data_IF_246327288474
#
_entry.id   IF_246327288474
#
_cell.length_a   1.000
_cell.length_b   1.000
_cell.length_c   1.000
_cell.angle_alpha   90.00
_cell.angle_beta   90.00
_cell.angle_gamma   90.00
#
_symmetry.space_group_name_H-M   'P 1'
#
loop_
_entity.id
_entity.type
_entity.pdbx_description
1 polymer ?
#
# COMPACT_ATOMS: atom_id res chain seq x y z
N UNK A 1 -2.36 79.62 22.48
CA UNK A 1 -1.49 79.22 21.79
C UNK A 1 -2.07 77.60 21.34
N UNK A 2 -3.73 77.19 21.49
CA UNK A 2 -4.65 76.15 21.27
C UNK A 2 -5.74 76.80 20.90
N UNK A 3 -5.32 77.03 19.49
CA UNK A 3 -7.13 77.15 19.17
C UNK A 3 -6.71 76.57 17.44
N UNK A 4 -6.30 74.77 17.72
CA UNK A 4 -6.14 74.32 16.75
C UNK A 4 -7.14 72.91 17.17
N UNK A 5 -7.29 72.74 18.59
CA UNK A 5 -8.43 71.55 18.87
C UNK A 5 -9.38 71.52 18.38
N UNK A 6 -10.11 72.12 17.24
CA UNK A 6 -11.55 71.65 17.04
C UNK A 6 -11.97 72.10 15.43
N UNK A 7 -10.91 71.44 14.97
CA UNK A 7 -11.09 71.43 13.15
C UNK A 7 -10.54 70.38 13.22
N UNK A 8 -11.26 69.03 12.79
CA UNK A 8 -11.29 67.47 12.39
C UNK A 8 -10.61 68.06 10.74
N UNK A 9 -9.37 67.30 11.24
CA UNK A 9 -9.02 67.38 9.79
C UNK A 9 -9.79 66.50 8.32
N UNK A 10 -9.91 66.87 7.07
CA UNK A 10 -10.60 66.62 6.36
C UNK A 10 -9.66 65.75 5.58
N UNK A 11 -9.83 64.38 6.00
CA UNK A 11 -8.57 63.21 4.89
C UNK A 11 -8.40 63.52 3.30
N UNK A 12 -9.67 63.70 2.77
CA UNK A 12 -9.74 63.87 1.39
C UNK A 12 -8.67 65.07 1.17
N UNK A 13 -8.46 66.02 1.69
CA UNK A 13 -7.49 67.34 1.19
C UNK A 13 -6.59 67.04 1.88
N UNK A 14 -6.40 65.99 3.07
CA UNK A 14 -4.76 66.11 3.19
C UNK A 14 -4.02 64.71 2.19
N UNK A 15 -5.08 63.86 1.76
CA UNK A 15 -4.98 63.08 0.64
C UNK A 15 -4.22 63.89 -0.57
N UNK A 16 -5.15 64.41 -1.04
CA UNK A 16 -5.13 65.23 -1.88
C UNK A 16 -3.57 66.06 -2.05
N UNK A 17 -3.02 67.03 -0.65
CA UNK A 17 -1.94 67.52 -0.33
C UNK A 17 -0.97 66.75 -0.37
N UNK A 18 -0.80 65.50 -0.16
CA UNK A 18 0.02 64.75 -0.39
C UNK A 18 0.20 64.03 -1.25
N UNK A 19 -0.36 64.47 -2.65
CA UNK A 19 -0.06 63.43 -3.27
C UNK A 19 -0.70 61.38 -3.07
N UNK A 20 -1.57 60.85 -2.04
CA UNK A 20 -1.64 60.15 -1.44
C UNK A 20 -3.13 59.81 -1.75
N UNK A 21 -3.64 58.15 -2.01
CA UNK A 21 -4.48 57.92 -2.06
C UNK A 21 -5.46 58.63 -0.38
N UNK A 22 -7.05 58.20 -0.48
CA UNK A 22 -7.38 58.12 0.86
C UNK A 22 -7.34 57.05 1.75
N UNK A 23 -7.39 56.04 0.94
CA UNK A 23 -6.43 54.70 1.71
C UNK A 23 -5.37 54.65 2.78
N UNK A 24 -4.26 54.63 1.60
CA UNK A 24 -2.74 55.87 2.57
C UNK A 24 -2.43 56.48 2.87
N UNK A 25 -3.40 57.59 2.91
CA UNK A 25 -3.69 58.40 3.84
C UNK A 25 -4.11 58.29 5.41
N UNK A 26 -5.18 57.36 5.76
CA UNK A 26 -6.02 56.84 6.37
C UNK A 26 -4.74 56.04 7.01
N UNK A 27 -4.20 54.90 6.26
CA UNK A 27 -2.96 54.21 7.15
C UNK A 27 -1.83 54.71 7.74
N UNK A 28 -1.41 56.17 7.17
CA UNK A 28 -0.82 56.52 8.25
C UNK A 28 -0.86 57.04 9.05
N UNK A 29 -1.66 57.76 9.24
CA UNK A 29 -2.50 58.66 10.63
C UNK A 29 -3.12 57.58 11.15
N UNK A 30 -3.40 56.29 11.12
CA UNK A 30 -3.29 55.24 12.41
C UNK A 30 -2.49 54.56 12.67
N UNK A 31 -0.88 54.98 12.41
CA UNK A 31 0.25 54.50 13.15
C UNK A 31 0.45 54.99 14.10
N UNK A 32 1.29 54.52 15.44
CA UNK A 32 1.61 55.27 16.47
C UNK A 32 2.57 56.32 15.75
N UNK A 33 1.67 57.47 16.19
CA UNK A 33 2.66 58.62 15.51
C UNK A 33 3.61 59.25 16.93
N UNK A 34 4.30 59.70 16.28
CA UNK A 34 5.63 60.25 17.91
C UNK A 34 4.90 61.46 18.62
N UNK A 35 5.30 61.13 19.86
CA UNK A 35 5.03 61.62 20.97
C UNK A 35 4.74 63.60 20.34
N UNK A 36 3.38 64.09 20.63
CA UNK A 36 3.27 65.32 20.09
C UNK A 36 2.07 65.45 18.80
N UNK A 37 1.89 64.60 18.77
CA UNK A 37 1.56 64.27 17.45
C UNK A 37 -0.07 64.14 17.17
N UNK A 38 -1.26 65.18 16.91
CA UNK A 38 -2.57 64.98 17.31
C UNK A 38 -3.29 64.39 16.17
N UNK A 39 -3.46 63.12 15.98
CA UNK A 39 -4.19 62.37 14.78
C UNK A 39 -6.50 62.51 15.01
N UNK A 40 -6.65 64.00 15.02
CA UNK A 40 -8.19 64.19 14.85
C UNK A 40 -8.90 64.24 13.89
N UNK A 41 -9.30 62.86 13.42
CA UNK A 41 -10.66 62.37 12.68
C UNK A 41 -11.79 63.50 12.66
N UNK A 42 -12.43 63.89 11.62
CA UNK A 42 -13.41 64.58 11.84
C UNK A 42 -14.33 64.52 11.29
N UNK A 43 -14.96 63.12 12.11
CA UNK A 43 -15.94 62.33 11.98
C UNK A 43 -15.62 61.01 12.77
N UNK A 44 -16.74 60.26 13.34
CA UNK A 44 -16.67 59.44 13.37
C UNK A 44 -16.67 58.29 12.01
N UNK A 45 -17.01 57.92 11.06
CA UNK A 45 -17.23 57.38 10.12
C UNK A 45 -15.74 57.13 9.53
N UNK A 46 -15.17 58.87 9.36
CA UNK A 46 -13.65 59.05 8.48
C UNK A 46 -12.70 58.19 9.60
N UNK A 47 -13.12 57.51 11.36
CA UNK A 47 -12.39 56.92 11.88
C UNK A 47 -12.70 55.40 11.97
N UNK A 48 -13.95 55.21 11.56
CA UNK A 48 -14.48 53.75 11.08
C UNK A 48 -13.67 53.25 9.89
N UNK A 49 -14.00 54.18 8.50
CA UNK A 49 -12.93 53.62 7.33
C UNK A 49 -12.39 53.67 7.58
N UNK A 50 -11.29 54.27 8.21
CA UNK A 50 -9.62 54.08 8.42
C UNK A 50 -9.02 52.95 9.45
N UNK A 51 -10.01 52.57 9.82
CA UNK A 51 -9.61 51.35 10.80
C UNK A 51 -9.96 50.18 9.92
N UNK A 52 -11.21 50.40 9.17
CA UNK A 52 -11.43 49.28 8.08
C UNK A 52 -10.30 48.97 7.14
N UNK A 53 -9.50 50.63 6.52
CA UNK A 53 -8.55 50.59 5.74
C UNK A 53 -7.22 49.56 6.49
N UNK A 54 -7.13 50.15 7.51
CA UNK A 54 -5.49 49.51 8.01
C UNK A 54 -6.14 48.00 8.77
N UNK A 55 -7.57 47.60 9.02
CA UNK A 55 -7.54 45.99 9.01
C UNK A 55 -6.85 45.45 7.61
N UNK A 56 -8.27 46.11 6.61
CA UNK A 56 -7.35 45.27 5.39
C UNK A 56 -6.33 45.16 4.96
N UNK A 57 -5.42 46.53 5.04
CA UNK A 57 -4.11 46.74 4.76
C UNK A 57 -3.22 45.12 5.65
N UNK A 58 -3.50 45.15 7.20
CA UNK A 58 -2.95 43.93 7.61
C UNK A 58 -3.30 42.73 7.66
N UNK A 59 -4.39 42.70 6.95
CA UNK A 59 -4.94 41.15 6.04
C UNK A 59 -3.97 40.54 4.92
N UNK A 60 -3.71 42.11 4.15
CA UNK A 60 -3.24 42.26 3.04
C UNK A 60 -1.44 41.64 3.41
N UNK A 61 -0.54 41.94 4.43
CA UNK A 61 0.54 42.31 4.63
C UNK A 61 0.76 40.74 5.04
N UNK A 62 -0.11 40.42 6.08
CA UNK A 62 0.00 38.65 6.22
C UNK A 62 -0.33 37.87 5.38
N UNK A 63 -1.27 37.61 4.19
CA UNK A 63 -1.27 37.39 3.03
C UNK A 63 -0.48 37.15 2.49
N UNK A 64 0.62 38.26 1.96
CA UNK A 64 1.89 38.27 1.58
C UNK A 64 2.63 37.92 2.18
N UNK A 65 3.15 37.55 3.24
CA UNK A 65 4.16 37.00 4.08
C UNK A 65 3.87 35.98 4.46
N UNK A 66 2.69 35.19 4.32
CA UNK A 66 2.64 33.72 4.23
C UNK A 66 2.66 33.02 2.70
N UNK A 67 2.31 33.70 1.98
CA UNK A 67 3.02 33.89 0.54
C UNK A 67 4.30 33.32 0.55
N UNK A 68 4.98 34.28 0.67
CA UNK A 68 6.33 34.33 1.02
C UNK A 68 7.03 32.79 1.47
N UNK A 69 6.28 32.57 3.03
CA UNK A 69 6.57 31.73 3.65
C UNK A 69 6.30 30.09 3.16
N UNK A 70 4.96 29.78 2.33
CA UNK A 70 5.16 28.76 1.41
C UNK A 70 6.04 28.98 0.50
N UNK A 71 6.21 29.75 -0.45
CA UNK A 71 7.37 30.18 -1.55
C UNK A 71 8.90 29.39 -0.88
N UNK A 72 8.87 29.82 0.35
CA UNK A 72 10.31 28.89 1.08
C UNK A 72 10.26 27.83 1.49
N UNK A 73 9.20 26.80 1.61
CA UNK A 73 9.11 25.63 2.05
C UNK A 73 10.31 24.55 0.46
N UNK A 74 11.27 23.81 1.17
CA UNK A 74 11.82 23.27 0.48
C UNK A 74 11.90 21.86 0.28
N UNK A 75 10.41 21.09 1.12
CA UNK A 75 10.37 20.10 1.46
C UNK A 75 9.15 20.25 1.59
N UNK A 76 8.92 18.18 1.85
CA UNK A 76 7.19 18.42 1.70
C UNK A 76 6.77 18.38 3.20
N UNK A 77 7.74 18.33 4.41
CA UNK A 77 7.78 18.51 5.70
C UNK A 77 7.54 19.71 5.95
N UNK A 78 8.08 20.58 5.44
CA UNK A 78 7.92 22.26 6.06
C UNK A 78 6.40 22.37 4.75
N UNK A 79 6.16 22.07 3.36
CA UNK A 79 4.81 22.49 3.83
C UNK A 79 3.65 21.40 4.04
N UNK A 80 3.60 20.68 4.76
CA UNK A 80 2.83 19.96 5.56
C UNK A 80 2.47 20.44 6.85
N UNK A 81 3.94 21.09 7.61
CA UNK A 81 3.80 21.42 8.59
C UNK A 81 3.01 23.14 8.53
N UNK A 82 3.28 23.80 7.44
CA UNK A 82 2.67 24.87 7.14
C UNK A 82 0.83 24.93 6.72
N UNK A 83 0.97 23.80 5.91
CA UNK A 83 -0.66 23.25 6.05
C UNK A 83 -1.22 23.22 7.31
N UNK A 84 -0.94 22.16 8.24
CA UNK A 84 -0.80 21.68 9.34
C UNK A 84 -1.39 23.29 10.58
N UNK A 85 -1.47 24.48 10.06
CA UNK A 85 -1.51 25.46 10.70
C UNK A 85 -2.94 25.88 10.99
N UNK A 86 -3.60 26.38 12.10
CA UNK A 86 -5.21 26.73 12.36
C UNK A 86 -5.30 28.21 10.77
N UNK A 87 -5.02 28.13 10.05
CA UNK A 87 -4.78 29.87 9.04
C UNK A 87 -6.54 29.30 8.49
N UNK A 88 -6.77 30.46 7.87
CA UNK A 88 -7.80 30.76 6.79
C UNK A 88 -8.07 29.66 5.62
N UNK A 89 -8.85 29.45 5.15
CA UNK A 89 -8.96 28.20 4.02
C UNK A 89 -7.91 28.69 2.84
N UNK A 90 -8.21 30.16 2.64
CA UNK A 90 -7.07 30.68 1.07
C UNK A 90 -5.89 29.99 1.62
N UNK A 91 -4.67 30.09 2.42
CA UNK A 91 -3.70 29.81 2.98
C UNK A 91 -3.40 28.48 3.04
N UNK A 92 -4.73 27.80 3.92
CA UNK A 92 -3.97 26.03 3.47
C UNK A 92 -4.22 25.64 1.90
N UNK A 93 -5.24 25.95 1.64
CA UNK A 93 -5.15 25.77 -0.11
C UNK A 93 -3.58 26.07 -1.28
N UNK A 94 -3.23 27.17 -0.51
CA UNK A 94 -1.59 27.97 -1.24
C UNK A 94 -0.70 26.12 -0.65
N UNK A 95 -0.86 26.35 0.83
CA UNK A 95 0.28 25.06 1.39
C UNK A 95 0.07 23.87 0.82
N UNK A 96 -1.66 23.50 0.37
CA UNK A 96 -1.24 22.21 -0.11
C UNK A 96 -0.59 22.01 -1.53
N UNK A 97 -0.94 23.19 -2.06
CA UNK A 97 -0.69 22.98 -3.68
C UNK A 97 0.82 22.91 -3.89
N UNK A 98 1.67 23.64 -2.74
CA UNK A 98 2.97 23.61 -2.19
C UNK A 98 3.38 21.79 -2.01
N UNK A 99 3.11 21.56 -1.30
CA UNK A 99 2.53 20.55 -0.80
C UNK A 99 2.63 19.46 -2.12
N UNK A 100 1.77 19.67 -2.79
CA UNK A 100 1.44 18.74 -4.18
C UNK A 100 2.76 18.68 -5.07
N UNK A 101 3.02 20.00 -5.25
CA UNK A 101 4.52 20.26 -5.80
C UNK A 101 6.04 20.01 -5.59
N UNK A 102 5.47 19.58 -4.33
CA UNK A 102 6.88 19.18 -4.06
C UNK A 102 7.14 17.80 -3.47
N UNK A 103 6.11 17.09 -3.39
CA UNK A 103 6.09 15.20 -3.19
C UNK A 103 6.93 15.05 -4.43
N UNK A 104 7.20 13.72 -4.44
CA UNK A 104 8.11 13.26 -5.00
C UNK A 104 7.77 11.77 -5.51
N UNK A 105 7.51 11.23 -3.95
CA UNK A 105 7.01 9.92 -4.20
C UNK A 105 5.34 9.50 -4.36
N UNK A 106 5.08 8.31 -4.49
CA UNK A 106 3.33 7.94 -4.15
C UNK A 106 3.59 8.30 -2.49
N UNK A 107 3.81 7.59 -1.56
CA UNK A 107 3.70 7.79 -0.14
C UNK A 107 3.20 9.77 -0.02
N UNK A 108 4.09 10.71 -0.45
CA UNK A 108 4.00 11.88 -0.09
C UNK A 108 2.24 12.16 -0.96
N UNK A 109 2.52 12.10 -1.66
CA UNK A 109 1.30 12.57 -2.68
C UNK A 109 0.06 11.95 -2.67
N UNK A 110 -0.16 10.85 -2.14
CA UNK A 110 -1.33 10.07 -1.29
C UNK A 110 -1.81 11.12 -0.25
N UNK A 111 -0.44 11.65 0.38
CA UNK A 111 -1.05 12.17 2.01
C UNK A 111 -1.69 13.29 1.69
N UNK A 112 -1.02 14.15 0.95
CA UNK A 112 -1.65 15.34 0.20
C UNK A 112 -2.60 15.43 -0.12
N UNK A 113 -3.26 14.37 -1.22
CA UNK A 113 -4.59 13.97 -1.58
C UNK A 113 -5.19 13.88 -1.37
N UNK A 114 -5.20 12.78 -0.36
CA UNK A 114 -6.37 12.69 0.69
C UNK A 114 -6.84 13.81 1.40
N UNK A 115 -5.79 14.42 2.31
CA UNK A 115 -6.09 16.04 2.90
C UNK A 115 -7.20 16.87 1.74
N UNK A 116 -6.72 16.71 0.67
CA UNK A 116 -7.25 18.11 -0.27
C UNK A 116 -8.91 17.68 -0.19
N UNK A 117 -9.31 16.12 -0.15
CA UNK A 117 -10.37 14.98 -0.11
C UNK A 117 -11.12 15.27 0.56
N UNK A 118 -10.06 15.41 2.16
CA UNK A 118 -11.42 15.69 3.49
C UNK A 118 -11.29 17.10 3.37
N UNK A 119 -10.68 17.93 3.31
CA UNK A 119 -10.67 19.21 3.26
C UNK A 119 -12.15 20.05 2.29
N UNK A 120 -12.44 18.78 1.06
CA UNK A 120 -13.61 19.38 0.39
C UNK A 120 -12.86 20.20 -0.84
N UNK A 121 -11.70 19.94 -1.28
CA UNK A 121 -10.82 20.87 -1.84
C UNK A 121 -10.73 20.59 -3.37
N UNK A 122 -11.87 20.78 -4.38
CA UNK A 122 -11.71 20.07 -5.99
C UNK A 122 -10.72 20.28 -6.59
N UNK A 123 -9.77 21.36 -6.18
CA UNK A 123 -9.18 22.02 -7.19
C UNK A 123 -7.60 21.26 -6.71
N UNK A 124 -7.50 21.16 -5.28
CA UNK A 124 -6.08 20.72 -4.86
C UNK A 124 -6.06 19.35 -4.99
N UNK A 125 -7.61 18.08 -5.04
CA UNK A 125 -7.92 17.05 -5.65
C UNK A 125 -7.16 16.63 -6.54
N UNK A 126 -8.07 17.40 -7.87
CA UNK A 126 -7.28 17.20 -8.97
C UNK A 126 -5.77 17.32 -9.62
N UNK A 127 -5.14 18.23 -9.30
CA UNK A 127 -3.70 18.60 -8.67
C UNK A 127 -3.00 16.95 -8.36
N UNK A 128 -3.36 16.66 -6.74
CA UNK A 128 -3.08 15.82 -6.66
C UNK A 128 -3.22 14.54 -7.35
N UNK A 129 -4.04 14.06 -7.83
CA UNK A 129 -4.50 13.10 -8.77
C UNK A 129 -3.53 13.24 -10.07
N UNK A 130 -3.50 14.28 -10.44
CA UNK A 130 -2.55 14.80 -12.14
C UNK A 130 -1.01 14.36 -11.63
N UNK A 131 -0.75 14.86 -10.89
CA UNK A 131 0.80 14.49 -10.41
C UNK A 131 0.54 12.93 -9.71
N UNK A 132 0.30 12.08 -8.99
CA UNK A 132 0.02 10.74 -9.06
C UNK A 132 0.19 9.84 -10.23
N UNK A 133 -0.72 10.59 -11.12
CA UNK A 133 -1.03 9.28 -11.76
C UNK A 133 0.85 9.70 -13.28
N UNK A 134 1.04 11.39 -13.18
CA UNK A 134 2.55 11.28 -13.67
C UNK A 134 3.30 10.48 -12.92
N UNK A 135 3.31 10.36 -11.75
CA UNK A 135 4.45 9.25 -11.28
C UNK A 135 4.41 7.97 -11.26
N UNK A 136 2.76 7.37 -11.51
CA UNK A 136 2.42 6.34 -12.21
C UNK A 136 3.29 5.89 -13.29
N UNK A 137 2.53 6.97 -14.30
CA UNK A 137 3.29 6.41 -15.57
C UNK A 137 5.18 6.35 -15.99
N UNK A 138 5.28 7.50 -15.00
CA UNK A 138 6.99 7.17 -14.98
C UNK A 138 7.50 5.88 -14.57
N UNK A 139 7.18 5.59 -13.59
CA UNK A 139 7.25 4.46 -12.84
C UNK A 139 6.90 3.17 -13.69
N UNK A 140 5.53 3.24 -14.23
CA UNK A 140 5.45 2.38 -15.58
C UNK A 140 6.16 2.12 -16.50
N UNK A 141 6.62 3.02 -17.05
CA UNK A 141 8.04 3.27 -17.63
C UNK A 141 9.21 2.39 -17.28
N UNK A 142 9.53 2.42 -16.39
CA UNK A 142 10.63 1.87 -16.17
C UNK A 142 10.09 0.20 -15.37
N UNK A 143 9.35 0.25 -15.04
CA UNK A 143 9.08 -1.54 -14.97
C UNK A 143 8.92 -2.19 -15.53
N UNK A 144 9.97 -3.13 -15.65
CA UNK A 144 10.11 -4.78 -16.72
C UNK A 144 9.78 -5.69 -16.06
N UNK A 145 9.37 -6.06 -15.16
CA UNK A 145 8.86 -7.16 -13.76
C UNK A 145 7.93 -7.12 -14.04
N UNK A 146 7.08 -8.65 -13.87
CA UNK A 146 5.73 -8.84 -13.25
C UNK A 146 5.88 -8.10 -11.96
N UNK A 147 6.76 -8.45 -10.99
CA UNK A 147 6.73 -8.33 -9.89
C UNK A 147 6.42 -6.20 -9.97
N UNK A 148 7.26 -5.46 -10.42
CA UNK A 148 7.31 -4.17 -10.62
C UNK A 148 6.28 -3.85 -10.72
N UNK A 149 5.43 -3.85 -11.59
CA UNK A 149 4.07 -4.09 -12.81
C UNK A 149 3.05 -4.09 -11.13
N UNK A 150 3.00 -5.25 -10.51
CA UNK A 150 2.32 -5.84 -9.65
C UNK A 150 2.52 -4.55 -8.43
N UNK A 151 3.41 -4.34 -7.99
CA UNK A 151 3.96 -3.47 -7.18
C UNK A 151 2.65 -1.76 -7.52
N UNK A 152 2.65 -1.20 -8.75
CA UNK A 152 2.04 -0.52 -9.42
C UNK A 152 0.44 -0.42 -9.24
N UNK A 153 0.03 -1.79 -9.27
CA UNK A 153 -1.23 -1.93 -9.02
C UNK A 153 -1.79 -1.70 -7.38
N UNK A 154 -0.57 -2.22 -6.20
CA UNK A 154 -0.85 -1.95 -4.75
C UNK A 154 -0.72 -0.21 -4.68
N UNK A 155 0.17 0.66 -5.77
CA UNK A 155 0.30 2.02 -5.36
C UNK A 155 -1.09 2.40 -6.11
N UNK A 156 -2.20 2.50 -6.67
CA UNK A 156 -2.97 2.99 -6.76
C UNK A 156 -3.86 3.17 -5.59
N UNK A 157 -4.95 4.70 -5.58
CA UNK A 157 -5.28 4.61 -5.08
C UNK A 157 -6.55 3.72 -4.12
N UNK A 158 -7.50 3.48 -3.41
CA UNK A 158 -8.14 2.74 -2.50
C UNK A 158 -9.44 3.58 -2.77
N UNK A 159 -10.55 2.97 -3.19
CA UNK A 159 -12.01 3.67 -3.17
C UNK A 159 -12.44 4.27 -4.25
N UNK A 160 -13.52 3.83 -4.76
CA UNK A 160 -14.49 3.61 -5.63
C UNK A 160 -14.75 5.34 -6.00
N UNK A 161 -14.65 5.92 -5.33
CA UNK A 161 -14.54 7.79 -5.84
C UNK A 161 -12.93 8.64 -6.20
N UNK A 162 -11.86 7.45 -5.84
CA UNK A 162 -10.98 7.79 -5.93
C UNK A 162 -10.28 7.38 -6.91
N UNK A 163 -10.86 5.85 -7.26
CA UNK A 163 -10.30 5.11 -8.35
C UNK A 163 -10.69 5.73 -9.67
N UNK A 164 -12.07 6.50 -9.62
CA UNK A 164 -12.62 7.25 -10.90
C UNK A 164 -11.36 8.29 -11.74
N UNK A 165 -10.47 9.16 -11.14
CA UNK A 165 -9.60 9.82 -11.11
C UNK A 165 -8.02 9.31 -12.28
N UNK A 166 -7.91 8.07 -11.61
CA UNK A 166 -7.09 7.18 -11.83
C UNK A 166 -7.48 6.24 -12.73
N UNK A 167 -8.38 5.86 -13.39
CA UNK A 167 -8.88 5.07 -14.27
C UNK A 167 -8.54 4.82 -15.99
N UNK A 168 -7.23 5.57 -16.41
CA UNK A 168 -6.46 5.24 -17.25
C UNK A 168 -5.04 4.84 -16.43
N UNK A 169 -4.84 5.13 -16.02
CA UNK A 169 -3.47 4.88 -15.09
C UNK A 169 -3.80 3.16 -14.77
N UNK A 170 -5.14 3.20 -13.75
CA UNK A 170 -5.54 1.58 -13.81
C UNK A 170 -5.19 0.51 -14.94
N UNK A 171 -6.04 1.41 -16.03
CA UNK A 171 -6.48 0.67 -16.87
C UNK A 171 -5.02 0.15 -18.08
N UNK A 172 -4.16 1.31 -17.92
CA UNK A 172 -2.54 1.13 -18.67
C UNK A 172 -1.80 0.45 -17.55
N UNK A 173 -1.84 0.37 -16.60
CA UNK A 173 -0.95 -0.94 -15.78
C UNK A 173 -1.63 -2.19 -15.77
N UNK A 174 -2.95 -2.12 -15.48
CA UNK A 174 -3.56 -3.69 -15.84
C UNK A 174 -2.99 -4.37 -17.31
N UNK A 175 -3.22 -3.47 -18.39
CA UNK A 175 -3.04 -3.83 -19.90
C UNK A 175 -1.27 -4.04 -19.78
N UNK A 176 -0.59 -3.80 -19.39
CA UNK A 176 0.78 -3.78 -19.25
C UNK A 176 1.55 -5.33 -18.17
N UNK A 177 0.69 -5.47 -17.39
CA UNK A 177 0.35 -6.72 -16.29
C UNK A 177 0.45 -7.88 -17.27
N UNK A 178 -0.93 -7.94 -17.86
CA UNK A 178 -1.60 -8.93 -18.48
C UNK A 178 -0.97 -9.19 -19.65
N UNK A 179 -0.66 -8.35 -20.50
CA UNK A 179 0.74 -8.86 -21.97
C UNK A 179 1.97 -9.16 -21.13
N UNK A 180 3.00 -8.89 -19.90
CA UNK A 180 3.75 -9.10 -19.70
C UNK A 180 3.65 -10.40 -19.12
N UNK A 181 2.53 -10.95 -18.58
CA UNK A 181 1.98 -12.62 -17.62
C UNK A 181 1.83 -13.24 -19.04
N UNK A 182 0.87 -12.48 -19.81
CA UNK A 182 0.70 -13.58 -21.16
C UNK A 182 2.32 -13.99 -21.33
N UNK A 183 3.20 -12.94 -21.82
CA UNK A 183 4.61 -13.13 -22.67
C UNK A 183 5.14 -14.47 -21.58
N UNK A 184 5.35 -13.99 -20.31
CA UNK A 184 5.99 -14.91 -19.40
C UNK A 184 5.43 -16.57 -19.59
N UNK A 185 4.23 -16.53 -19.33
CA UNK A 185 3.37 -17.53 -19.47
C UNK A 185 3.98 -18.27 -20.91
N UNK A 186 4.12 -17.78 -22.09
CA UNK A 186 4.06 -18.26 -23.56
C UNK A 186 5.62 -19.36 -23.22
N UNK A 187 6.36 -18.27 -23.06
CA UNK A 187 7.82 -18.83 -23.09
C UNK A 187 8.11 -19.71 -22.09
N UNK A 188 7.42 -19.61 -21.24
CA UNK A 188 7.53 -20.78 -19.97
C UNK A 188 7.00 -22.48 -20.29
N UNK A 189 5.95 -22.02 -21.25
CA UNK A 189 5.09 -23.31 -21.70
C UNK A 189 6.19 -23.74 -22.80
N UNK A 190 6.44 -22.60 -23.61
CA UNK A 190 7.53 -23.24 -24.81
C UNK A 190 9.01 -24.35 -24.43
N UNK A 191 9.60 -23.73 -23.07
CA UNK A 191 10.45 -24.06 -22.27
C UNK A 191 10.72 -25.00 -21.00
N UNK A 192 9.08 -25.74 -21.06
CA UNK A 192 8.72 -26.53 -20.05
C UNK A 192 8.81 -26.50 -18.69
N UNK A 193 8.98 -24.91 -18.48
CA UNK A 193 9.35 -24.36 -17.26
C UNK A 193 8.32 -24.82 -16.23
N UNK A 194 7.89 -25.34 -15.63
CA UNK A 194 6.59 -25.71 -14.83
C UNK A 194 6.49 -24.70 -13.85
N UNK A 195 7.66 -24.40 -13.17
CA UNK A 195 8.17 -23.37 -11.83
C UNK A 195 7.70 -22.40 -11.88
N UNK A 196 8.39 -21.75 -13.26
CA UNK A 196 7.45 -20.40 -13.72
C UNK A 196 5.86 -20.57 -14.14
N UNK A 197 5.36 -21.58 -14.72
CA UNK A 197 4.30 -21.57 -15.09
C UNK A 197 2.85 -21.53 -13.94
N UNK A 198 3.39 -22.39 -12.78
CA UNK A 198 2.80 -22.63 -11.54
C UNK A 198 2.71 -21.86 -10.44
N UNK A 199 3.92 -21.02 -10.59
CA UNK A 199 4.33 -19.18 -9.89
C UNK A 199 2.89 -18.29 -10.55
N UNK A 200 2.77 -18.69 -11.95
CA UNK A 200 2.27 -17.39 -12.34
C UNK A 200 1.03 -17.61 -13.12
N UNK A 201 0.60 -19.01 -12.82
CA UNK A 201 -1.17 -19.64 -13.06
C UNK A 201 -2.36 -18.76 -12.22
N UNK A 202 -1.77 -18.03 -11.14
CA UNK A 202 -2.95 -17.72 -10.43
C UNK A 202 -2.87 -16.04 -10.17
N UNK A 203 -3.80 -15.75 -10.16
CA UNK A 203 -4.51 -14.42 -9.82
C UNK A 203 -5.22 -13.97 -11.13
N UNK A 204 -6.59 -13.71 -10.84
CA UNK A 204 -7.57 -12.94 -11.22
C UNK A 204 -8.65 -13.53 -10.50
N UNK A 205 -8.67 -12.88 -9.54
CA UNK A 205 -10.12 -13.45 -8.75
C UNK A 205 -11.38 -11.92 -9.40
N UNK A 206 -11.93 -12.62 -10.14
CA UNK A 206 -12.78 -11.74 -10.66
C UNK A 206 -13.13 -11.81 -11.93
N UNK A 207 -11.50 -11.83 -12.86
CA UNK A 207 -11.71 -11.16 -14.48
C UNK A 207 -11.48 -12.22 -14.91
N UNK A 208 -12.57 -12.68 -16.17
CA UNK A 208 -12.07 -13.65 -17.42
C UNK A 208 -10.79 -14.61 -17.89
N UNK A 209 -10.40 -15.50 -17.44
CA UNK A 209 -9.27 -16.18 -17.76
C UNK A 209 -8.56 -16.03 -19.04
N UNK A 210 -7.23 -15.22 -18.91
CA UNK A 210 -6.68 -15.16 -20.10
C UNK A 210 -6.56 -16.56 -20.69
N UNK A 211 -6.80 -16.89 -22.18
CA UNK A 211 -6.55 -17.87 -23.55
C UNK A 211 -5.07 -18.46 -22.71
N UNK A 212 -4.42 -18.28 -22.31
CA UNK A 212 -2.92 -18.46 -21.98
C UNK A 212 -2.95 -19.08 -20.71
N UNK A 213 -3.55 -18.34 -19.88
CA UNK A 213 -3.91 -19.63 -18.81
C UNK A 213 -4.39 -20.89 -18.67
N UNK A 214 -5.86 -20.57 -19.70
CA UNK A 214 -6.35 -21.92 -20.14
C UNK A 214 -4.99 -22.66 -20.58
N UNK A 215 -4.30 -23.15 -21.39
CA UNK A 215 -3.25 -23.11 -22.25
C UNK A 215 -2.60 -23.75 -21.03
N UNK A 216 -1.93 -22.71 -20.18
CA UNK A 216 -1.40 -23.32 -19.33
C UNK A 216 -1.24 -24.15 -18.04
N UNK A 217 -2.52 -24.12 -18.06
CA UNK A 217 -3.36 -25.52 -17.20
C UNK A 217 -3.54 -26.43 -17.49
N UNK A 218 -4.35 -26.48 -19.07
CA UNK A 218 -4.26 -27.68 -19.96
C UNK A 218 -2.83 -28.37 -20.00
N UNK A 219 -1.61 -27.96 -20.47
CA UNK A 219 -0.41 -28.12 -20.31
C UNK A 219 -0.27 -28.66 -18.83
N UNK A 220 -0.43 -28.36 -17.71
CA UNK A 220 -0.12 -29.25 -16.77
C UNK A 220 -0.99 -30.14 -16.32
N UNK A 221 -2.32 -30.14 -16.80
CA UNK A 221 -2.80 -31.18 -16.31
C UNK A 221 -2.54 -32.16 -17.47
N UNK A 222 -2.33 -31.97 -19.02
CA UNK A 222 -1.64 -33.26 -19.62
C UNK A 222 -0.56 -33.66 -19.33
N UNK A 223 0.57 -32.95 -18.29
CA UNK A 223 2.07 -33.37 -18.03
C UNK A 223 1.53 -33.98 -16.52
N UNK A 224 0.20 -33.75 -15.58
CA UNK A 224 0.21 -34.15 -14.44
C UNK A 224 -0.12 -35.56 -15.19
N UNK A 225 -1.25 -35.81 -16.28
CA UNK A 225 -1.90 -36.88 -16.55
C UNK A 225 -0.65 -38.00 -17.57
N UNK A 226 0.08 -37.25 -17.64
CA UNK A 226 1.43 -38.32 -18.48
C UNK A 226 2.32 -38.54 -17.12
N UNK A 227 2.42 -38.04 -16.27
CA UNK A 227 3.00 -38.29 -14.98
C UNK A 227 1.96 -38.94 -14.60
N UNK A 228 1.22 -39.11 -13.95
CA UNK A 228 0.18 -40.20 -14.09
C UNK A 228 0.56 -41.51 -14.66
N UNK A 229 0.52 -41.56 -15.82
CA UNK A 229 0.62 -42.54 -16.65
C UNK A 229 2.01 -43.30 -17.03
N UNK A 230 3.15 -42.59 -16.32
CA UNK A 230 4.12 -42.93 -15.85
C UNK A 230 4.32 -43.18 -14.63
N UNK A 231 3.24 -42.77 -13.40
CA UNK A 231 3.41 -43.38 -12.81
C UNK A 231 2.61 -44.59 -12.53
N UNK A 232 2.27 -44.99 -13.23
CA UNK A 232 1.75 -46.43 -13.63
C UNK A 232 2.98 -47.20 -14.04
N UNK A 233 4.43 -46.43 -15.05
CA UNK A 233 5.35 -47.41 -15.74
C UNK A 233 6.59 -46.43 -15.06
N UNK A 234 6.78 -46.62 -14.01
CA UNK A 234 8.00 -45.71 -13.44
C UNK A 234 8.58 -44.73 -12.54
N UNK A 235 8.87 -44.55 -11.33
CA UNK A 235 9.39 -43.11 -10.59
C UNK A 235 10.38 -41.82 -10.83
N UNK A 236 9.50 -40.84 -10.32
CA UNK A 236 10.53 -39.75 -9.22
C UNK A 236 9.82 -38.89 -9.01
N UNK A 237 9.63 -38.19 -7.75
CA UNK A 237 8.82 -37.16 -7.13
C UNK A 237 8.83 -35.76 -6.98
N UNK A 238 10.37 -35.38 -7.72
CA UNK A 238 10.35 -33.94 -7.93
C UNK A 238 9.46 -33.57 -8.88
N UNK A 239 8.92 -33.94 -9.97
CA UNK A 239 8.08 -33.37 -10.83
C UNK A 239 6.48 -32.86 -10.34
N UNK A 240 5.79 -34.05 -9.46
CA UNK A 240 4.59 -33.55 -8.76
C UNK A 240 4.58 -32.86 -7.68
N UNK A 241 5.57 -32.50 -7.10
CA UNK A 241 5.72 -31.70 -6.07
C UNK A 241 5.40 -30.32 -6.01
N UNK A 242 5.51 -29.58 -7.11
CA UNK A 242 5.14 -28.23 -7.65
C UNK A 242 4.08 -27.77 -7.85
N UNK A 243 3.05 -28.97 -7.79
CA UNK A 243 1.57 -28.21 -8.67
C UNK A 243 0.90 -27.47 -6.80
N UNK A 244 1.08 -26.77 -6.94
CA UNK A 244 0.11 -25.39 -5.69
C UNK A 244 -1.32 -26.20 -5.33
N UNK A 245 -2.13 -26.64 -3.78
CA UNK A 245 -2.90 -26.67 -4.11
C UNK A 245 -4.03 -25.77 -4.19
N UNK A 246 -3.41 -24.68 -4.85
CA UNK A 246 -4.55 -23.14 -5.03
C UNK A 246 -4.91 -23.05 -6.18
N UNK A 247 -4.68 -24.49 -7.07
CA UNK A 247 -5.48 -24.17 -8.47
C UNK A 247 -7.18 -24.76 -8.06
N UNK A 248 -7.76 -24.10 -9.12
CA UNK A 248 -8.94 -24.05 -8.97
C UNK A 248 -9.49 -25.33 -9.90
N UNK A 249 -8.83 -26.97 -8.97
CA UNK A 249 -9.37 -27.66 -9.75
C UNK A 249 -10.94 -27.96 -9.39
N UNK A 250 -11.92 -28.09 -10.95
CA UNK A 250 -13.19 -28.71 -10.51
C UNK A 250 -13.32 -29.40 -9.20
N UNK A 251 -14.17 -29.04 -8.34
CA UNK A 251 -14.41 -29.87 -6.50
C UNK A 251 -14.42 -31.39 -7.26
N UNK A 252 -14.77 -32.17 -8.35
CA UNK A 252 -14.26 -33.47 -8.49
C UNK A 252 -12.61 -33.64 -9.02
N UNK A 253 -12.24 -33.27 -9.28
CA UNK A 253 -10.90 -32.99 -9.80
C UNK A 253 -9.95 -32.95 -8.42
N UNK A 254 -10.17 -31.89 -7.68
CA UNK A 254 -9.20 -31.51 -6.65
C UNK A 254 -9.52 -32.43 -5.91
N UNK A 255 -10.53 -33.24 -5.25
CA UNK A 255 -10.99 -34.48 -4.88
C UNK A 255 -9.93 -35.65 -5.07
N UNK A 256 -9.72 -35.74 -6.25
CA UNK A 256 -9.23 -36.85 -6.92
C UNK A 256 -7.38 -36.72 -6.56
N UNK A 257 -7.23 -35.46 -7.29
CA UNK A 257 -6.09 -35.27 -6.28
C UNK A 257 -5.20 -35.39 -5.04
N UNK A 258 -5.99 -34.80 -4.35
CA UNK A 258 -6.76 -34.85 -2.62
C UNK A 258 -5.83 -36.51 -2.23
N UNK A 259 -6.94 -37.12 -2.63
CA UNK A 259 -6.97 -38.51 -2.64
C UNK A 259 -5.55 -39.46 -2.96
N UNK A 260 -4.70 -38.82 -4.41
CA UNK A 260 -3.84 -39.51 -4.24
C UNK A 260 -3.11 -38.92 -3.66
N UNK A 261 -2.66 -37.55 -3.46
CA UNK A 261 -1.67 -36.99 -2.69
C UNK A 261 -1.28 -37.54 -0.96
N UNK A 262 -2.38 -37.65 -0.61
CA UNK A 262 -2.75 -38.59 0.62
C UNK A 262 -2.31 -39.97 0.62
N UNK A 263 -2.78 -40.69 -0.87
CA UNK A 263 -2.54 -42.12 -1.03
C UNK A 263 -1.22 -42.28 -1.04
N UNK A 264 -0.24 -41.37 -2.21
CA UNK A 264 1.21 -41.38 -2.06
C UNK A 264 2.09 -40.95 -1.04
N UNK A 265 1.28 -40.18 -0.27
CA UNK A 265 1.93 -39.56 1.11
C UNK A 265 2.00 -40.80 2.05
N UNK A 266 0.79 -41.43 2.31
CA UNK A 266 0.92 -42.74 3.15
C UNK A 266 1.64 -43.71 2.53
N UNK A 267 1.88 -44.24 1.41
CA UNK A 267 3.01 -45.33 0.91
C UNK A 267 4.62 -44.75 1.53
N UNK A 268 4.50 -43.88 1.15
CA UNK A 268 5.99 -43.15 1.03
C UNK A 268 5.91 -43.33 2.87
N UNK A 269 5.35 -42.75 3.72
CA UNK A 269 5.77 -42.59 5.26
C UNK A 269 5.86 -44.04 5.49
N UNK A 270 5.20 -45.05 5.08
CA UNK A 270 4.98 -46.49 5.27
C UNK A 270 6.50 -47.16 4.81
N UNK A 271 7.03 -46.63 3.70
CA UNK A 271 8.45 -47.38 3.07
C UNK A 271 9.25 -46.63 4.31
N UNK A 272 9.24 -45.46 4.43
CA UNK A 272 10.44 -44.60 5.24
C UNK A 272 10.96 -45.63 6.37
N UNK A 273 12.34 -45.41 6.47
CA UNK A 273 12.40 -46.47 7.87
C UNK A 273 13.56 -45.53 8.27
N UNK A 274 13.61 -44.63 8.00
CA UNK A 274 14.64 -43.44 9.38
C UNK A 274 13.64 -42.32 9.16
N UNK A 275 14.11 -41.60 10.72
CA UNK A 275 13.46 -40.14 10.64
C UNK A 275 13.61 -39.08 9.29
N UNK A 276 15.06 -39.01 9.16
CA UNK A 276 15.14 -38.08 7.83
C UNK A 276 14.09 -38.32 6.73
N UNK A 277 14.31 -39.50 6.33
CA UNK A 277 12.75 -39.95 5.62
C UNK A 277 11.46 -39.54 5.52
N UNK A 278 11.06 -39.40 6.85
CA UNK A 278 9.72 -39.30 7.21
C UNK A 278 10.06 -37.32 7.48
N UNK A 279 10.84 -36.98 8.09
CA UNK A 279 10.97 -35.49 7.53
C UNK A 279 11.24 -34.68 6.22
N UNK A 280 11.48 -36.03 4.94
CA UNK A 280 11.16 -35.12 3.83
C UNK A 280 9.68 -35.54 3.76
N UNK A 281 9.38 -36.36 3.40
CA UNK A 281 7.91 -36.62 2.81
C UNK A 281 7.41 -35.25 4.14
N UNK A 282 7.05 -35.38 5.51
CA UNK A 282 6.45 -34.37 6.50
C UNK A 282 6.91 -32.62 5.67
N UNK A 283 7.46 -32.77 5.09
CA UNK A 283 7.55 -30.90 4.71
C UNK A 283 7.34 -31.29 2.94
N UNK A 284 6.96 -32.28 2.48
CA UNK A 284 6.13 -32.47 0.88
C UNK A 284 5.28 -32.14 0.90
N UNK A 285 4.49 -32.25 -0.47
CA UNK A 285 3.20 -31.57 -1.11
C UNK A 285 2.16 -32.19 -0.50
N UNK A 286 2.34 -33.34 0.65
CA UNK A 286 1.11 -34.07 1.42
C UNK A 286 0.96 -33.92 2.84
N UNK A 287 1.87 -32.94 3.16
CA UNK A 287 2.16 -32.70 4.34
C UNK A 287 0.91 -32.32 5.32
N UNK A 288 -0.27 -31.70 4.34
CA UNK A 288 -1.17 -31.29 5.25
C UNK A 288 -2.52 -32.59 5.56
N UNK A 289 -2.14 -33.62 4.75
CA UNK A 289 -3.61 -34.82 4.37
C UNK A 289 -2.65 -36.04 5.30
N UNK A 290 -1.97 -36.00 5.57
CA UNK A 290 -0.99 -37.10 6.22
C UNK A 290 -0.36 -36.52 7.43
N UNK A 291 -0.53 -35.31 7.95
CA UNK A 291 0.24 -35.08 9.49
C UNK A 291 0.22 -35.59 10.39
N UNK A 292 -1.13 -36.35 11.09
CA UNK A 292 -1.10 -37.38 12.04
C UNK A 292 -0.47 -38.41 11.90
N UNK A 293 -0.33 -38.86 10.68
CA UNK A 293 0.63 -40.13 10.53
C UNK A 293 1.37 -40.05 10.59
N UNK A 294 2.38 -38.82 10.09
CA UNK A 294 4.18 -38.69 10.17
C UNK A 294 4.18 -38.46 11.65
N UNK A 295 3.16 -38.25 12.42
CA UNK A 295 3.58 -37.78 13.38
C UNK A 295 3.39 -39.38 14.70
N UNK A 296 2.82 -40.55 14.27
CA UNK A 296 2.96 -41.66 14.43
C UNK A 296 4.24 -42.53 13.91
N UNK A 297 4.79 -41.74 12.26
CA UNK A 297 5.65 -42.82 12.40
C UNK A 297 7.17 -42.04 12.96
N UNK A 298 7.15 -41.11 13.14
CA UNK A 298 7.96 -40.25 14.03
C UNK A 298 8.20 -40.68 15.31
N UNK A 299 7.23 -41.20 16.12
CA UNK A 299 7.06 -41.70 17.07
C UNK A 299 7.69 -43.11 17.28
N UNK A 300 7.36 -44.22 16.49
CA UNK A 300 7.90 -45.22 15.66
C UNK A 300 8.86 -45.28 15.88
N UNK A 301 9.59 -44.51 14.91
CA UNK A 301 10.98 -44.96 14.30
C UNK A 301 12.00 -44.53 15.08
N UNK A 302 11.71 -43.70 15.90
CA UNK A 302 12.72 -42.79 17.33
C UNK A 302 13.57 -44.14 18.04
N UNK A 303 14.03 -43.86 18.11
CA UNK A 303 15.23 -44.80 18.91
C UNK A 303 16.13 -44.44 20.09
N UNK A 304 16.15 -43.21 20.22
CA UNK A 304 16.69 -42.16 21.34
C UNK A 304 15.64 -41.52 22.38
N UNK A 305 15.85 -40.93 23.19
CA UNK A 305 15.24 -40.29 24.11
C UNK A 305 15.53 -38.86 23.83
N UNK A 306 16.48 -38.24 22.83
CA UNK A 306 16.86 -37.15 22.43
C UNK A 306 15.98 -36.81 21.00
N UNK A 307 15.84 -38.03 20.40
CA UNK A 307 15.02 -37.83 18.84
C UNK A 307 13.32 -37.80 19.60
N UNK A 308 12.84 -38.40 20.31
CA UNK A 308 12.15 -37.97 20.55
C UNK A 308 11.60 -36.82 21.62
N UNK A 309 12.48 -36.03 21.78
CA UNK A 309 12.28 -34.84 22.56
C UNK A 309 12.69 -33.47 21.28
N UNK A 310 12.71 -33.99 19.86
CA UNK A 310 12.88 -33.77 18.84
C UNK A 310 11.51 -33.71 18.80
N UNK A 311 10.75 -34.55 18.33
CA UNK A 311 9.32 -35.10 18.08
C UNK A 311 8.25 -34.27 19.35
N UNK A 312 8.95 -34.74 20.07
CA UNK A 312 8.18 -33.75 21.16
C UNK A 312 8.04 -31.94 21.09
N UNK A 313 8.78 -31.30 20.74
CA UNK A 313 8.50 -30.22 20.63
C UNK A 313 7.97 -29.58 18.87
N UNK A 314 7.60 -30.64 18.18
CA UNK A 314 7.17 -30.23 17.00
C UNK A 314 5.21 -30.15 17.60
N UNK A 315 5.20 -31.13 18.60
CA UNK A 315 3.40 -30.95 19.27
C UNK A 315 3.20 -29.42 19.77
N UNK A 316 2.31 -28.25 18.40
CA UNK A 316 1.73 -27.59 19.22
C UNK A 316 0.83 -27.86 20.12
N UNK A 317 0.42 -26.42 21.44
CA UNK A 317 -0.32 -26.87 22.26
C UNK A 317 -2.18 -26.92 22.13
N UNK A 318 -2.35 -26.05 20.90
CA UNK A 318 -3.31 -25.60 19.99
C UNK A 318 -3.77 -26.68 19.09
N UNK A 319 -2.96 -27.78 18.77
CA UNK A 319 -3.40 -28.55 17.74
C UNK A 319 -4.16 -29.68 18.32
N UNK A 320 -5.62 -29.71 17.36
CA UNK A 320 -6.30 -30.83 18.10
C UNK A 320 -5.51 -32.47 18.00
N UNK A 321 -6.05 -32.88 19.46
CA UNK A 321 -5.18 -34.29 19.67
C UNK A 321 -3.62 -33.83 20.38
N UNK A 322 -3.21 -33.14 20.42
CA UNK A 322 -1.90 -32.94 21.37
C UNK A 322 -1.61 -33.56 22.77
N UNK A 323 -2.66 -34.18 23.38
CA UNK A 323 -2.93 -34.92 24.48
C UNK A 323 -2.86 -36.58 24.30
N UNK A 324 -2.81 -36.39 23.67
CA UNK A 324 -3.28 -38.45 22.51
C UNK A 324 -1.19 -38.10 22.36
N UNK A 325 -0.81 -37.23 21.19
CA UNK A 325 0.05 -37.00 20.86
C UNK A 325 1.69 -37.13 21.84
N UNK A 326 1.27 -36.57 22.83
CA UNK A 326 2.17 -36.14 24.05
C UNK A 326 2.20 -37.41 25.08
N UNK A 327 1.09 -38.18 25.31
CA UNK A 327 1.05 -39.76 25.87
C UNK A 327 1.69 -40.67 24.77
N UNK A 328 1.59 -40.82 23.55
CA UNK A 328 2.65 -41.54 22.86
C UNK A 328 4.27 -41.42 23.10
N UNK A 329 4.49 -40.35 23.04
CA UNK A 329 5.70 -39.18 23.18
C UNK A 329 6.29 -40.07 24.24
N UNK A 330 5.53 -39.36 25.11
CA UNK A 330 5.84 -40.09 26.69
C UNK A 330 5.96 -41.59 26.89
N UNK A 331 4.96 -42.25 26.62
CA UNK A 331 4.87 -43.36 26.61
C UNK A 331 5.85 -44.66 25.71
N UNK A 332 6.82 -43.95 24.84
CA UNK A 332 7.61 -44.42 24.42
C UNK A 332 9.21 -44.30 24.90
N UNK A 333 9.11 -42.55 25.34
CA UNK A 333 10.15 -42.21 26.11
C UNK A 333 10.02 -43.41 26.94
N UNK A 334 9.43 -43.47 28.03
CA UNK A 334 9.45 -44.65 29.20
C UNK A 334 9.79 -45.82 28.92
N UNK A 335 10.23 -46.64 28.13
CA UNK A 335 10.19 -47.66 27.56
C UNK A 335 12.07 -47.87 26.92
N UNK A 336 12.87 -46.39 27.22
CA UNK A 336 14.28 -45.80 27.12
C UNK A 336 14.53 -46.06 28.62
N UNK A 337 14.37 -45.86 29.55
CA UNK A 337 14.27 -46.28 30.93
C UNK A 337 13.96 -47.48 31.82
N UNK A 338 15.02 -48.55 32.24
CA UNK A 338 14.78 -49.67 32.88
C UNK A 338 14.11 -49.25 34.12
N UNK A 339 13.28 -50.29 34.37
CA UNK A 339 11.98 -49.82 35.76
C UNK A 339 12.51 -50.01 36.96
#
# INVERSE_FOLDING_TARGET
MFDFLKRGVDVRRLAEAADLSVVETCCILALPLPEGTIAAFSSRNEAWEARIALRNYSRAEEGEAYQREVALCANVEDAERTFQRDDPPARQSLALRKWIDLAATIKEITRATYRAVEAKRPDERRLGFEKWGRILREKLALANTLEEIRELLNELPRGERVDSELMEERRLITEKYSSTKKALLQTAIQEGDIRTINKNIHMCEGHSYLPEEQVAVAYLQQLAQEALAVVTVTTTIEEVGNISPLTPLGTVEYQQVQKLLQTMGLKQLQEATTIAEVNKVAHGPAEFYIREKVFERLVELASSVEELQGVRKECYRHDRGYDARIRAVVAKMARFFPA
#
